data_IF_130629116466
#
_entry.id   IF_130629116466
#
_cell.length_a   1.000
_cell.length_b   1.000
_cell.length_c   1.000
_cell.angle_alpha   90.00
_cell.angle_beta   90.00
_cell.angle_gamma   90.00
#
_symmetry.space_group_name_H-M   'P 1'
#
loop_
_entity.id
_entity.type
_entity.pdbx_description
1 polymer ?
#
# COMPACT_ATOMS: atom_id res chain seq x y z
N UNK A 1 -25.80 4.99 -22.66
CA UNK A 1 -25.53 3.68 -22.44
C UNK A 1 -24.50 3.31 -21.18
N UNK A 2 -25.00 2.96 -20.35
CA UNK A 2 -23.52 3.15 -19.38
C UNK A 2 -23.08 1.66 -19.38
N UNK A 3 -22.20 1.01 -19.93
CA UNK A 3 -21.58 -0.17 -19.90
C UNK A 3 -21.50 -0.35 -18.20
N UNK A 4 -21.95 -1.51 -17.74
CA UNK A 4 -21.66 -2.31 -16.42
C UNK A 4 -20.26 -3.00 -16.51
N UNK A 5 -19.73 -1.99 -16.26
CA UNK A 5 -18.18 -2.83 -15.66
C UNK A 5 -18.26 -4.13 -15.38
N UNK A 6 -17.89 -5.28 -15.96
CA UNK A 6 -18.43 -6.98 -15.28
C UNK A 6 -17.12 -7.07 -13.80
N UNK A 7 -17.51 -6.67 -12.72
CA UNK A 7 -16.48 -6.98 -11.29
C UNK A 7 -16.30 -8.51 -12.05
N UNK A 8 -15.19 -8.85 -11.88
CA UNK A 8 -14.68 -9.86 -12.04
C UNK A 8 -14.04 -10.59 -10.46
N UNK A 9 -15.20 -11.56 -9.48
CA UNK A 9 -15.25 -11.59 -8.23
C UNK A 9 -14.39 -13.33 -9.04
N UNK A 10 -13.05 -13.26 -8.25
CA UNK A 10 -12.30 -14.53 -8.09
C UNK A 10 -13.10 -15.78 -7.35
N UNK A 11 -13.52 -16.84 -8.12
CA UNK A 11 -14.62 -17.66 -7.34
C UNK A 11 -14.09 -18.19 -6.08
N UNK A 12 -12.54 -18.22 -5.83
CA UNK A 12 -12.04 -18.58 -5.12
C UNK A 12 -11.93 -17.28 -3.79
N UNK A 13 -11.39 -16.03 -3.71
CA UNK A 13 -11.89 -15.23 -2.63
C UNK A 13 -12.09 -14.48 -2.37
N UNK A 14 -13.41 -14.32 -3.17
CA UNK A 14 -14.36 -12.99 -3.05
C UNK A 14 -13.93 -11.63 -3.02
N UNK A 15 -12.66 -11.76 -3.79
CA UNK A 15 -11.70 -9.97 -3.79
C UNK A 15 -11.95 -9.92 -5.30
N UNK A 16 -11.95 -8.39 -5.19
CA UNK A 16 -12.64 -7.33 -6.81
C UNK A 16 -10.87 -7.35 -7.25
N UNK A 17 -10.53 -7.85 -8.76
CA UNK A 17 -9.67 -7.75 -9.31
C UNK A 17 -9.56 -6.92 -10.57
N UNK A 18 -8.68 -6.39 -10.87
CA UNK A 18 -8.73 -5.37 -12.37
C UNK A 18 -8.55 -6.55 -13.37
N UNK A 19 -9.13 -6.28 -14.59
CA UNK A 19 -9.10 -6.89 -15.41
C UNK A 19 -7.39 -6.55 -16.39
N UNK A 20 -6.97 -7.08 -17.32
CA UNK A 20 -5.37 -6.49 -17.71
C UNK A 20 -5.46 -5.19 -18.23
N UNK A 21 -7.12 -4.95 -18.86
CA UNK A 21 -6.97 -3.54 -19.99
C UNK A 21 -7.14 -2.47 -18.73
N UNK A 22 -8.08 -2.83 -17.94
CA UNK A 22 -8.19 -1.99 -16.68
C UNK A 22 -6.98 -1.41 -16.00
N UNK A 23 -6.16 -2.42 -15.62
CA UNK A 23 -5.08 -2.30 -14.91
C UNK A 23 -4.13 -1.53 -15.40
N UNK A 24 -3.88 -2.01 -16.91
CA UNK A 24 -3.27 -1.12 -17.86
C UNK A 24 -3.59 0.57 -18.27
N UNK A 25 -4.45 0.14 -18.40
CA UNK A 25 -5.19 1.83 -18.50
C UNK A 25 -5.00 2.63 -17.06
N UNK A 26 -5.58 2.25 -15.54
CA UNK A 26 -4.87 2.59 -14.43
C UNK A 26 -4.00 3.26 -14.71
N UNK A 27 -2.34 2.77 -14.33
CA UNK A 27 -1.31 3.26 -14.63
C UNK A 27 -1.21 3.60 -15.23
N UNK A 28 -1.38 3.78 -16.68
CA UNK A 28 -1.12 4.80 -17.77
C UNK A 28 -1.64 6.15 -17.34
N UNK A 29 -2.45 6.02 -16.59
CA UNK A 29 -3.47 7.49 -16.47
C UNK A 29 -2.25 7.89 -15.60
N UNK A 30 -1.96 7.60 -14.27
CA UNK A 30 -1.23 7.57 -13.27
C UNK A 30 -0.06 8.07 -13.80
N UNK A 31 1.07 7.35 -15.08
CA UNK A 31 1.91 7.89 -15.36
C UNK A 31 2.03 8.83 -16.25
N UNK A 32 1.23 9.34 -16.66
CA UNK A 32 0.96 10.35 -17.48
C UNK A 32 0.42 11.97 -16.41
N UNK A 33 -0.44 11.60 -15.55
CA UNK A 33 -0.42 12.56 -14.87
C UNK A 33 0.99 12.75 -14.12
N UNK A 34 1.57 11.95 -13.70
CA UNK A 34 3.31 11.65 -12.95
C UNK A 34 3.92 13.17 -14.40
N UNK A 35 3.79 12.52 -15.23
CA UNK A 35 4.84 13.35 -15.78
C UNK A 35 4.47 14.69 -16.07
N UNK A 36 3.47 15.02 -16.38
CA UNK A 36 2.49 16.37 -16.78
C UNK A 36 3.08 17.42 -15.51
N UNK A 37 3.03 16.77 -14.04
CA UNK A 37 2.88 17.41 -12.90
C UNK A 37 4.79 17.27 -12.75
N UNK A 38 5.53 16.41 -13.43
CA UNK A 38 6.79 16.89 -13.17
C UNK A 38 7.87 17.18 -13.74
N UNK A 39 7.20 16.28 -15.00
CA UNK A 39 8.61 16.54 -16.53
C UNK A 39 10.01 15.66 -16.23
N UNK A 40 9.60 14.34 -15.05
CA UNK A 40 10.66 13.72 -14.81
C UNK A 40 10.44 12.78 -15.56
N UNK A 41 11.35 11.70 -15.58
CA UNK A 41 11.33 10.08 -15.97
C UNK A 41 11.66 9.59 -14.80
N UNK A 42 10.77 8.61 -14.74
CA UNK A 42 10.75 7.49 -13.93
C UNK A 42 11.51 6.45 -13.94
N UNK A 43 12.10 6.24 -12.34
CA UNK A 43 13.24 4.64 -12.81
C UNK A 43 12.82 3.41 -12.25
N UNK A 44 12.00 4.01 -11.31
CA UNK A 44 10.50 2.65 -10.22
C UNK A 44 9.57 2.70 -10.54
N UNK A 45 8.52 2.07 -10.16
CA UNK A 45 7.29 2.02 -9.31
C UNK A 45 6.94 1.01 -8.78
N UNK A 46 6.60 1.61 -7.49
CA UNK A 46 5.88 0.56 -6.53
C UNK A 46 4.39 0.69 -6.18
N UNK A 47 3.65 -0.40 -6.56
CA UNK A 47 2.69 -0.61 -6.33
C UNK A 47 2.18 -1.19 -4.83
N UNK A 48 1.35 -0.75 -4.06
CA UNK A 48 1.05 -1.26 -2.60
C UNK A 48 -0.26 -1.69 -2.70
N UNK A 49 -0.79 -2.61 -2.57
CA UNK A 49 -1.80 -3.65 -2.20
C UNK A 49 -1.96 -4.04 -1.00
N UNK A 50 -3.32 -4.33 -0.43
CA UNK A 50 -3.97 -5.15 0.84
C UNK A 50 -4.05 -6.36 0.50
N UNK A 51 -4.66 -6.65 -1.03
CA UNK A 51 -5.33 -8.36 -1.43
C UNK A 51 -3.78 -8.68 -2.29
N UNK A 52 -4.29 -10.21 -2.43
CA UNK A 52 -3.26 -10.47 -3.48
C UNK A 52 -3.09 -9.91 -4.89
N UNK A 53 -2.57 -9.30 -5.84
CA UNK A 53 -2.44 -9.09 -6.95
C UNK A 53 -2.30 -10.30 -7.44
N UNK A 54 -3.33 -10.70 -9.02
CA UNK A 54 -3.56 -11.46 -9.82
C UNK A 54 -2.39 -11.26 -10.93
N UNK A 55 -2.10 -12.34 -12.09
CA UNK A 55 -1.01 -12.16 -12.98
C UNK A 55 -2.08 -11.67 -14.04
N UNK A 56 -3.01 -11.19 -14.17
CA UNK A 56 -3.87 -10.58 -15.54
C UNK A 56 -3.25 -9.16 -14.73
N UNK A 57 -3.82 -8.81 -13.74
CA UNK A 57 -3.71 -7.40 -13.24
C UNK A 57 -1.69 -7.13 -13.14
N UNK A 58 -1.17 -7.71 -12.66
CA UNK A 58 0.02 -7.57 -12.74
C UNK A 58 0.62 -7.39 -14.67
N UNK A 59 0.49 -8.02 -15.37
CA UNK A 59 0.60 -8.42 -16.60
C UNK A 59 0.08 -6.77 -17.46
N UNK A 60 -1.26 -6.26 -16.91
CA UNK A 60 -1.70 -5.01 -17.37
C UNK A 60 -0.71 -4.13 -16.83
N UNK A 61 -0.32 -3.90 -15.53
CA UNK A 61 0.20 -2.84 -15.32
C UNK A 61 1.81 -2.54 -15.99
N UNK A 62 2.27 -3.99 -15.85
CA UNK A 62 3.58 -4.09 -16.53
C UNK A 62 3.82 -3.44 -17.91
N UNK A 63 2.55 -3.94 -18.43
CA UNK A 63 2.51 -3.60 -19.49
C UNK A 63 2.45 -1.68 -20.03
N UNK A 64 1.66 -1.12 -18.87
CA UNK A 64 1.82 0.26 -18.87
C UNK A 64 2.92 1.19 -18.44
N UNK A 65 4.21 0.43 -18.39
CA UNK A 65 5.24 0.92 -17.05
C UNK A 65 6.27 0.75 -19.12
N UNK A 66 7.25 2.17 -18.86
CA UNK A 66 7.72 2.72 -19.83
C UNK A 66 8.98 1.27 -20.13
N UNK A 67 9.65 0.82 -21.09
CA UNK A 67 10.76 0.24 -21.24
C UNK A 67 12.06 0.99 -20.37
N UNK A 68 12.51 -0.07 -19.26
CA UNK A 68 14.31 0.32 -18.44
C UNK A 68 13.26 0.78 -17.23
N UNK A 69 12.02 0.74 -17.03
CA UNK A 69 11.17 1.17 -15.32
C UNK A 69 10.98 -0.08 -14.66
N UNK A 70 11.71 -0.03 -13.53
CA UNK A 70 11.19 -1.63 -12.66
C UNK A 70 10.05 -0.96 -12.09
N UNK A 71 8.97 -2.20 -12.03
CA UNK A 71 8.08 -2.02 -11.44
C UNK A 71 8.09 -3.40 -10.56
N UNK A 72 7.31 -2.72 -9.38
CA UNK A 72 7.63 -3.82 -8.29
C UNK A 72 6.05 -3.92 -7.63
N UNK A 73 5.19 -5.30 -7.39
CA UNK A 73 4.03 -5.11 -6.36
C UNK A 73 4.48 -5.80 -4.96
N UNK A 74 3.36 -5.26 -4.43
CA UNK A 74 4.05 -5.44 -3.04
C UNK A 74 2.77 -5.29 -2.19
N UNK A 75 2.45 -6.78 -1.31
CA UNK A 75 1.22 -6.73 -0.79
C UNK A 75 1.70 -6.14 1.26
N UNK A 76 0.76 -5.26 1.62
CA UNK A 76 1.10 -4.94 2.92
C UNK A 76 0.16 -4.87 3.27
N UNK A 77 0.26 -5.88 4.79
CA UNK A 77 -1.64 -6.27 5.65
C UNK A 77 -1.08 -6.19 6.82
N UNK A 78 -2.14 -5.79 8.03
CA UNK A 78 -1.54 -6.06 9.16
C UNK A 78 -1.77 -7.65 9.66
N UNK A 79 -0.54 -8.11 10.07
CA UNK A 79 -0.62 -9.58 10.61
C UNK A 79 -0.89 -9.41 11.59
N UNK A 80 -2.50 -9.79 12.11
CA UNK A 80 -2.76 -10.31 13.69
C UNK A 80 -2.53 -11.47 14.33
N UNK A 81 -2.09 -12.22 13.81
CA UNK A 81 -1.96 -14.22 14.04
C UNK A 81 0.18 -13.85 14.84
N UNK A 82 0.46 -13.07 13.97
CA UNK A 82 2.16 -12.74 14.22
C UNK A 82 2.45 -11.79 15.49
N UNK A 83 2.54 -12.04 16.60
CA UNK A 83 3.26 -11.21 17.97
C UNK A 83 4.75 -11.28 18.63
N UNK A 84 5.69 -10.48 18.52
CA UNK A 84 7.09 -10.72 19.14
C UNK A 84 6.47 -9.59 20.69
N UNK A 85 7.25 -10.43 21.72
CA UNK A 85 7.54 -10.23 22.84
C UNK A 85 9.11 -9.61 23.56
N UNK A 86 9.41 -8.92 23.91
CA UNK A 86 10.50 -8.37 24.53
C UNK A 86 10.28 -8.43 26.31
N UNK A 87 11.31 -8.98 27.19
CA UNK A 87 11.72 -8.36 28.40
C UNK A 87 11.20 -6.50 28.48
N UNK A 88 10.70 -6.74 29.54
CA UNK A 88 10.79 -5.29 30.31
C UNK A 88 9.19 -4.48 30.26
N UNK A 89 9.28 -3.35 30.37
CA UNK A 89 7.82 -2.97 31.22
C UNK A 89 6.97 -2.27 29.20
N UNK A 90 7.84 -2.08 28.04
CA UNK A 90 7.48 -1.52 27.32
C UNK A 90 7.81 -2.92 26.11
N UNK A 91 6.66 -2.61 25.26
CA UNK A 91 6.56 -3.34 23.94
C UNK A 91 7.74 -2.94 22.84
N UNK A 92 7.81 -3.68 22.21
CA UNK A 92 8.49 -4.06 21.11
C UNK A 92 8.71 -2.34 20.26
N UNK A 93 9.94 -1.93 19.69
CA UNK A 93 10.40 -0.51 19.28
C UNK A 93 9.43 -0.16 18.06
N UNK A 94 9.17 0.70 17.80
CA UNK A 94 8.64 0.96 16.67
C UNK A 94 9.72 1.15 15.67
N UNK A 95 9.60 0.77 14.51
CA UNK A 95 10.78 0.38 13.62
C UNK A 95 11.40 -0.86 13.28
N UNK A 96 10.86 -2.31 14.67
CA UNK A 96 11.68 -3.15 14.42
C UNK A 96 10.84 -3.98 12.84
N UNK A 97 12.28 -4.57 12.62
CA UNK A 97 12.23 -5.33 11.52
C UNK A 97 12.71 -6.74 11.55
N UNK A 98 11.61 -7.70 11.70
CA UNK A 98 11.76 -9.32 11.46
C UNK A 98 11.91 -9.73 9.69
N UNK A 99 13.18 -10.19 9.12
CA UNK A 99 13.48 -10.24 7.81
C UNK A 99 12.76 -11.85 7.96
N UNK A 100 11.89 -12.47 6.89
CA UNK A 100 11.78 -13.55 7.11
C UNK A 100 12.47 -14.07 5.75
N UNK A 101 12.82 -13.52 4.70
CA UNK A 101 13.56 -13.74 3.29
C UNK A 101 13.67 -12.53 2.64
N UNK A 102 14.26 -12.83 1.37
CA UNK A 102 14.36 -12.07 0.48
C UNK A 102 12.76 -10.80 -0.05
N UNK A 103 11.74 -11.74 0.26
CA UNK A 103 10.39 -10.86 -0.51
C UNK A 103 9.73 -10.67 0.79
N UNK A 104 9.94 -11.01 2.26
CA UNK A 104 8.85 -11.17 3.46
C UNK A 104 9.59 -10.75 4.21
N UNK A 105 8.62 -9.94 4.85
CA UNK A 105 9.17 -9.39 6.10
C UNK A 105 7.97 -8.48 7.08
N UNK A 106 8.03 -8.87 8.69
CA UNK A 106 7.10 -7.95 9.09
C UNK A 106 7.62 -6.63 10.04
N UNK A 107 7.12 -5.57 10.16
CA UNK A 107 7.53 -4.80 10.35
C UNK A 107 6.74 -3.99 11.57
N UNK A 108 7.16 -3.61 12.31
CA UNK A 108 6.17 -2.93 13.62
C UNK A 108 6.92 -1.15 13.06
N UNK A 109 4.80 -0.72 12.79
CA UNK A 109 5.06 0.68 11.92
C UNK A 109 4.23 1.27 13.41
N UNK A 110 3.79 0.72 14.63
CA UNK A 110 2.91 0.44 16.18
C UNK A 110 3.86 0.33 16.97
N UNK A 111 4.33 0.88 17.92
CA UNK A 111 5.07 0.19 19.31
C UNK A 111 5.51 1.44 20.34
N UNK A 112 6.33 0.88 21.07
CA UNK A 112 7.32 1.48 21.99
C UNK A 112 8.29 2.82 20.83
N UNK A 113 7.80 3.88 21.39
CA UNK A 113 8.57 5.33 20.72
C UNK A 113 9.80 5.35 21.75
N UNK A 114 10.82 5.41 21.75
CA UNK A 114 11.96 5.32 22.64
C UNK A 114 12.32 7.01 23.44
N UNK A 115 12.39 8.05 21.90
CA UNK A 115 12.64 9.43 22.27
C UNK A 115 10.83 10.03 22.50
N UNK A 116 10.17 9.31 23.02
CA UNK A 116 8.98 9.68 23.39
C UNK A 116 9.00 9.26 25.30
N UNK A 117 9.79 8.53 25.22
CA UNK A 117 9.26 7.22 26.34
C UNK A 117 8.14 6.78 26.50
N UNK A 118 7.09 6.42 25.72
CA UNK A 118 5.79 6.49 25.14
C UNK A 118 5.19 4.75 24.22
N UNK A 119 4.29 4.72 24.80
CA UNK A 119 3.19 3.62 23.90
C UNK A 119 1.84 3.83 24.25
N UNK A 120 1.37 4.39 23.25
CA UNK A 120 -0.19 5.14 23.06
C UNK A 120 -1.12 3.71 22.80
N UNK A 121 -0.80 2.22 22.89
CA UNK A 121 -1.61 1.46 22.41
C UNK A 121 -2.08 0.10 23.68
N UNK A 122 -3.24 0.11 23.76
CA UNK A 122 -3.30 -0.75 24.80
C UNK A 122 -3.37 -2.90 24.94
N UNK A 123 -3.06 -3.08 23.43
CA UNK A 123 -2.25 -4.15 23.10
C UNK A 123 -1.22 -4.52 22.79
N UNK A 124 -0.33 -5.65 22.85
CA UNK A 124 0.57 -6.40 21.97
C UNK A 124 0.77 -5.53 20.61
N UNK A 125 1.51 -4.83 19.54
CA UNK A 125 1.96 -3.87 18.46
C UNK A 125 1.73 -5.09 17.69
N UNK A 126 0.48 -5.33 16.72
CA UNK A 126 0.46 -6.17 15.20
C UNK A 126 1.44 -5.49 14.62
N UNK A 127 2.53 -6.39 13.65
CA UNK A 127 2.91 -5.79 12.94
C UNK A 127 2.13 -6.05 11.05
N UNK A 128 3.06 -4.82 10.45
CA UNK A 128 3.21 -4.75 8.70
C UNK A 128 3.57 -6.43 8.27
N UNK A 129 2.92 -7.19 7.53
CA UNK A 129 3.34 -8.11 6.71
C UNK A 129 4.09 -7.16 5.14
N UNK A 130 5.39 -7.33 4.94
CA UNK A 130 5.71 -6.78 3.70
C UNK A 130 5.76 -8.03 2.89
N UNK A 131 4.88 -8.27 1.77
CA UNK A 131 5.74 -9.21 0.76
C UNK A 131 5.65 -8.39 -0.78
N UNK A 132 6.42 -9.06 -1.04
CA UNK A 132 7.29 -8.86 -2.57
C UNK A 132 6.64 -9.62 -3.48
N UNK A 133 5.19 -9.45 -4.34
CA UNK A 133 4.74 -10.58 -5.20
C UNK A 133 5.06 -10.79 -6.37
N UNK A 134 5.76 -9.80 -6.42
CA UNK A 134 6.32 -9.19 -8.20
C UNK A 134 7.59 -8.18 -8.00
N UNK A 135 8.13 -8.37 -8.80
CA UNK A 135 9.66 -7.52 -9.37
C UNK A 135 10.54 -7.78 -8.26
N UNK A 136 11.92 -7.20 -8.39
CA UNK A 136 12.88 -7.60 -7.22
C UNK A 136 12.97 -5.99 -6.90
N UNK A 137 13.13 -5.65 -4.96
CA UNK A 137 13.76 -5.19 -4.63
C UNK A 137 14.47 -5.49 -3.08
N UNK A 138 15.04 -4.59 -2.58
CA UNK A 138 15.69 -4.72 -1.01
C UNK A 138 14.48 -4.84 -0.06
N UNK A 139 14.23 -5.68 0.22
CA UNK A 139 12.84 -5.84 1.30
C UNK A 139 13.69 -5.12 2.43
N UNK A 140 14.30 -4.55 3.45
CA UNK A 140 15.08 -3.89 4.09
C UNK A 140 14.68 -2.35 3.68
N UNK A 141 15.05 -2.06 2.16
CA UNK A 141 15.28 -0.57 1.90
C UNK A 141 12.81 -0.41 1.74
N UNK A 142 12.28 -1.54 0.97
CA UNK A 142 11.06 -1.31 0.98
C UNK A 142 10.30 -1.32 2.44
N UNK A 143 10.95 -1.78 3.13
CA UNK A 143 10.74 -1.85 4.46
C UNK A 143 10.94 -0.35 5.45
N UNK A 144 12.12 0.15 5.16
CA UNK A 144 12.65 1.62 5.47
C UNK A 144 11.24 2.37 4.43
N UNK A 145 10.80 2.26 3.35
CA UNK A 145 10.40 3.13 2.89
C UNK A 145 8.83 3.53 3.11
N UNK A 146 8.17 2.19 3.65
CA UNK A 146 6.83 2.08 3.85
C UNK A 146 6.56 2.70 5.65
N UNK A 147 7.69 2.31 6.60
CA UNK A 147 7.98 3.25 7.83
C UNK A 147 7.97 4.26 7.48
N UNK A 148 8.64 5.20 6.13
CA UNK A 148 8.44 6.60 6.26
C UNK A 148 7.32 7.03 5.92
N UNK A 149 6.32 6.32 4.73
CA UNK A 149 5.17 6.33 4.50
C UNK A 149 4.20 6.86 5.66
N UNK A 150 4.43 5.83 6.62
CA UNK A 150 3.65 5.86 8.13
C UNK A 150 3.75 6.93 8.43
N UNK A 151 4.29 7.87 8.18
CA UNK A 151 4.58 9.56 9.03
C UNK A 151 4.12 10.30 8.15
N UNK A 152 3.70 10.58 6.95
CA UNK A 152 3.16 11.28 6.12
C UNK A 152 2.05 11.52 5.92
N UNK A 153 1.15 11.02 6.68
CA UNK A 153 -0.81 11.42 6.86
C UNK A 153 -0.74 12.92 7.78
N UNK A 154 -1.08 13.83 7.14
CA UNK A 154 -1.16 15.33 7.51
C UNK A 154 -2.65 15.41 7.77
N UNK A 155 -3.51 14.66 7.70
CA UNK A 155 -4.66 14.34 8.18
C UNK A 155 -5.17 14.57 9.33
N UNK A 156 -4.53 13.80 10.31
CA UNK A 156 -4.60 12.78 11.24
C UNK A 156 -3.38 13.63 12.64
N UNK A 157 -3.78 14.17 13.67
CA UNK A 157 -2.97 14.79 14.48
C UNK A 157 -1.94 13.69 15.07
N UNK A 158 -2.21 12.29 14.76
CA UNK A 158 -1.26 11.25 15.31
C UNK A 158 -0.03 10.99 14.82
N UNK A 159 1.10 11.53 15.65
CA UNK A 159 2.56 11.43 15.12
C UNK A 159 2.84 10.22 14.18
N UNK A 160 2.52 9.35 13.69
CA UNK A 160 2.59 7.95 12.77
C UNK A 160 1.18 6.52 12.81
N UNK A 161 0.57 6.56 11.54
CA UNK A 161 0.02 5.71 11.52
C UNK A 161 0.39 4.20 11.21
N UNK A 162 -0.23 3.54 11.77
CA UNK A 162 0.01 2.23 11.66
C UNK A 162 0.16 1.40 9.99
N UNK A 163 -0.73 2.28 9.26
CA UNK A 163 -0.31 1.59 7.90
C UNK A 163 -0.13 2.87 6.85
N UNK A 164 1.25 2.41 5.76
CA UNK A 164 1.42 3.87 4.56
C UNK A 164 0.46 4.37 4.09
N UNK A 165 0.87 5.57 4.07
CA UNK A 165 -0.42 6.64 3.90
C UNK A 165 -1.17 6.18 2.46
N UNK A 166 -0.12 5.57 1.67
CA UNK A 166 -0.35 4.93 0.42
C UNK A 166 -1.97 3.96 0.38
N UNK A 167 -1.67 3.16 1.54
CA UNK A 167 -2.54 2.28 1.78
C UNK A 167 -3.95 2.84 2.53
N UNK A 168 -3.55 3.64 2.87
CA UNK A 168 -4.45 4.49 4.05
C UNK A 168 -5.48 5.52 3.56
N UNK A 169 -5.19 5.81 2.51
CA UNK A 169 -5.96 7.03 1.29
C UNK A 169 -6.34 5.85 0.16
N UNK A 170 -5.73 5.09 -0.41
CA UNK A 170 -6.88 4.36 -1.04
C UNK A 170 -8.21 3.74 -0.54
N UNK A 171 -7.96 3.79 0.65
CA UNK A 171 -8.98 2.92 1.75
C UNK A 171 -9.91 3.87 1.77
N UNK A 172 -9.65 5.31 2.42
CA UNK A 172 -10.55 6.64 2.65
C UNK A 172 -11.02 6.80 1.28
N UNK A 173 -10.54 6.98 0.15
CA UNK A 173 -11.13 7.14 -1.35
C UNK A 173 -12.01 5.84 -1.65
N UNK A 174 -11.77 4.95 -1.44
CA UNK A 174 -12.46 3.94 -1.81
C UNK A 174 -13.55 4.00 -1.07
N UNK A 175 -13.88 4.07 -0.06
CA UNK A 175 -15.21 4.26 1.04
C UNK A 175 -16.23 5.34 0.10
N UNK A 176 -15.49 6.98 0.35
CA UNK A 176 -16.38 7.56 -0.46
C UNK A 176 -16.64 7.06 -1.34
N UNK A 177 -16.22 6.68 -2.63
CA UNK A 177 -16.45 6.05 -4.04
C UNK A 177 -17.51 4.98 -3.68
N UNK A 178 -18.35 4.22 -2.66
CA UNK A 178 -18.78 3.38 -2.36
C UNK A 178 -19.98 3.77 -2.48
N UNK A 179 -20.04 4.65 -1.09
CA UNK A 179 -21.00 5.68 -0.75
C UNK A 179 -21.72 6.41 -1.75
N UNK A 180 -20.88 6.93 -2.80
CA UNK A 180 -21.41 8.06 -3.87
C UNK A 180 -21.33 6.94 -5.24
N UNK A 181 -22.09 6.17 -5.79
CA UNK A 181 -22.15 5.08 -6.77
C UNK A 181 -22.51 5.88 -8.34
N UNK A 182 -22.69 7.55 -8.01
CA UNK A 182 -23.40 7.88 -9.18
C UNK A 182 -22.46 9.27 -9.33
N UNK A 183 -21.49 8.85 -8.94
CA UNK A 183 -19.79 10.27 -9.43
C UNK A 183 -19.54 9.35 -10.87
N UNK A 184 -20.30 9.94 -11.50
CA UNK A 184 -19.81 9.90 -13.22
C UNK A 184 -18.08 9.80 -13.63
N UNK A 185 -17.77 10.92 -12.45
CA UNK A 185 -16.23 11.44 -13.05
C UNK A 185 -15.61 11.35 -11.34
N UNK A 186 -14.69 10.61 -11.09
CA UNK A 186 -14.53 10.91 -9.58
C UNK A 186 -12.46 11.66 -10.22
N UNK A 187 -12.68 12.55 -9.14
CA UNK A 187 -11.38 13.13 -9.72
C UNK A 187 -10.22 12.50 -9.30
N UNK A 188 -9.22 12.53 -10.16
CA UNK A 188 -8.31 12.37 -9.72
C UNK A 188 -7.16 12.62 -8.76
N UNK A 189 -7.30 13.72 -8.52
CA UNK A 189 -6.83 14.30 -7.71
C UNK A 189 -7.15 13.79 -5.97
N UNK A 190 -5.98 13.72 -4.69
CA UNK A 190 -6.57 13.11 -4.11
C UNK A 190 -7.52 13.89 -2.71
N UNK A 191 -6.65 15.50 -3.11
CA UNK A 191 -6.91 16.43 -2.21
C UNK A 191 -8.78 16.38 -2.54
N UNK A 192 -9.57 15.92 -3.20
CA UNK A 192 -11.15 16.37 -3.51
C UNK A 192 -12.15 15.00 -2.54
N UNK A 193 -10.66 14.42 -2.04
CA UNK A 193 -11.38 12.83 -0.82
C UNK A 193 -11.48 13.42 0.81
N UNK A 194 -10.43 14.39 1.11
CA UNK A 194 -10.07 14.75 1.93
C UNK A 194 -10.73 16.11 2.81
#
# INVERSE_FOLDING_TARGET
MIREERINLSPQSKQLHLNREEAKDLLTRVLETYRELHGQTLSEVFLHYRSRINDEEYRGFASAVPQGVKLVAIQIRVDGDFKLFREGRYPIPRGTLLKLNNETAHLWTHGYKPKLKTYDGAETPKPLRIHIQYGQADIVQVAKDILGLTKLNYNNAKLANTQPVTIEFSEDVGEILVDNPKTANPKTQFRYYI
#
